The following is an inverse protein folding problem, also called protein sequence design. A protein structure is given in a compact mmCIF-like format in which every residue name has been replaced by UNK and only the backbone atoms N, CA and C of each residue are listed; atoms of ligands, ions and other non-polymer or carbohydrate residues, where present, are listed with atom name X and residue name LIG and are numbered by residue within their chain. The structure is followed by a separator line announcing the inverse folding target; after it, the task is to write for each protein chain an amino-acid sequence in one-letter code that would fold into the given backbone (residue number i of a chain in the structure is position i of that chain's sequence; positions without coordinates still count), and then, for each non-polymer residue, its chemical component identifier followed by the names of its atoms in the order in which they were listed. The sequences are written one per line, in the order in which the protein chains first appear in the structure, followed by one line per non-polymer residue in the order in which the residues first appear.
data_IF_433776814273
#
_entry.id   IF_433776814273
#
_cell.length_a   1.000
_cell.length_b   1.000
_cell.length_c   1.000
_cell.angle_alpha   90.00
_cell.angle_beta   90.00
_cell.angle_gamma   90.00
#
_symmetry.space_group_name_H-M   'P 1'
#
loop_
_entity.id
_entity.type
_entity.pdbx_description
1 polymer ?
#
# COMPACT_ATOMS: atom_id res chain seq x y z
N UNK A 1 1.49 9.63 0.90
CA UNK A 1 2.67 10.15 1.37
C UNK A 1 3.42 10.69 0.27
N UNK A 2 4.55 12.02 0.35
CA UNK A 2 5.34 12.43 -0.60
C UNK A 2 6.61 11.84 -0.39
N UNK A 3 7.26 11.27 -1.47
CA UNK A 3 8.90 10.67 -1.18
C UNK A 3 9.49 11.86 -2.53
N UNK A 4 9.93 12.56 -1.76
CA UNK A 4 11.58 12.95 -2.97
C UNK A 4 12.85 12.51 -3.13
N UNK A 5 13.23 13.31 -3.94
CA UNK A 5 14.89 12.09 -4.59
C UNK A 5 15.57 12.93 -5.32
N UNK A 6 16.46 13.35 -5.86
CA UNK A 6 17.54 13.44 -6.76
C UNK A 6 18.13 12.54 -7.23
N UNK A 7 18.09 12.32 -8.71
CA UNK A 7 18.80 11.57 -9.74
C UNK A 7 19.96 12.91 -11.08
N UNK A 8 20.77 12.32 -10.49
CA UNK A 8 22.15 12.74 -11.46
C UNK A 8 22.68 11.91 -12.75
N UNK A 9 22.62 13.12 -13.53
CA UNK A 9 22.53 12.03 -15.09
C UNK A 9 24.06 13.47 -15.30
N UNK A 10 25.14 12.65 -16.15
CA UNK A 10 26.59 12.95 -16.69
C UNK A 10 25.87 12.88 -17.92
N UNK A 11 26.45 13.74 -18.88
CA UNK A 11 26.63 14.06 -20.16
C UNK A 11 28.13 14.04 -20.89
N UNK A 12 28.50 13.30 -21.44
CA UNK A 12 29.87 13.94 -22.32
C UNK A 12 29.48 14.63 -23.23
N UNK A 13 29.62 15.83 -23.70
CA UNK A 13 29.21 16.83 -24.79
C UNK A 13 30.29 16.55 -26.01
N UNK A 14 31.75 16.42 -25.63
CA UNK A 14 33.22 16.59 -26.89
C UNK A 14 34.32 15.93 -25.94
N UNK A 15 34.86 15.68 -26.78
CA UNK A 15 36.40 15.48 -26.17
C UNK A 15 37.31 16.43 -27.24
N UNK A 16 37.76 17.44 -26.29
CA UNK A 16 38.92 17.85 -27.00
C UNK A 16 40.77 17.88 -26.48
N UNK A 17 41.22 18.03 -27.48
CA UNK A 17 42.87 18.37 -26.62
C UNK A 17 42.83 19.75 -26.98
N UNK A 18 43.08 19.75 -25.03
CA UNK A 18 43.43 21.44 -24.18
C UNK A 18 45.03 21.14 -23.67
N UNK A 19 45.51 21.98 -23.19
CA UNK A 19 46.66 21.94 -22.59
C UNK A 19 46.11 21.61 -21.08
N UNK A 20 46.47 21.14 -20.44
CA UNK A 20 46.32 20.75 -19.45
C UNK A 20 47.15 21.65 -18.08
N UNK A 21 46.27 22.52 -17.40
CA UNK A 21 46.26 23.55 -16.75
C UNK A 21 47.38 23.11 -15.31
N UNK A 22 47.27 21.61 -15.03
CA UNK A 22 48.24 21.21 -13.98
C UNK A 22 49.39 21.02 -14.17
N UNK A 23 50.04 20.26 -15.61
CA UNK A 23 51.28 19.85 -16.44
C UNK A 23 51.62 19.86 -17.18
N UNK A 24 50.70 21.47 -18.05
CA UNK A 24 51.51 21.56 -19.09
C UNK A 24 50.73 20.75 -20.82
N UNK A 25 51.04 19.83 -20.79
CA UNK A 25 50.99 19.09 -21.65
C UNK A 25 49.46 19.16 -22.26
N UNK A 26 49.86 18.85 -23.70
CA UNK A 26 48.32 19.15 -24.53
C UNK A 26 47.93 17.68 -24.48
N UNK A 27 46.46 17.19 -24.04
CA UNK A 27 45.69 16.31 -23.86
C UNK A 27 44.75 16.46 -24.02
N UNK A 28 43.65 14.90 -24.12
CA UNK A 28 42.31 14.96 -24.50
C UNK A 28 41.66 15.55 -23.30
N UNK A 29 40.76 16.20 -23.27
CA UNK A 29 39.73 16.62 -22.18
C UNK A 29 38.42 16.33 -22.76
N UNK A 30 37.50 15.33 -21.45
CA UNK A 30 36.33 15.60 -22.24
C UNK A 30 35.78 16.32 -21.53
N UNK A 31 34.70 17.49 -22.54
CA UNK A 31 33.67 17.96 -21.34
C UNK A 31 32.45 17.17 -20.61
N UNK A 32 31.76 17.57 -20.02
CA UNK A 32 31.12 16.97 -19.07
C UNK A 32 29.75 17.84 -18.88
N UNK A 33 28.56 17.49 -18.61
CA UNK A 33 27.86 18.25 -18.12
C UNK A 33 26.95 17.41 -17.29
N UNK A 34 27.10 17.80 -15.91
CA UNK A 34 26.64 17.17 -14.56
C UNK A 34 24.94 18.49 -15.11
N UNK A 35 23.75 16.84 -14.69
CA UNK A 35 22.80 17.36 -14.67
C UNK A 35 21.82 16.53 -13.21
N UNK A 36 21.28 17.63 -12.64
CA UNK A 36 20.68 16.99 -11.06
C UNK A 36 19.51 17.41 -11.59
N UNK A 37 18.69 16.23 -11.38
CA UNK A 37 17.12 16.72 -11.77
C UNK A 37 16.33 16.14 -10.55
N UNK A 38 15.52 16.85 -9.73
CA UNK A 38 14.49 16.61 -8.63
C UNK A 38 13.23 15.60 -9.25
N UNK A 39 12.97 14.88 -8.56
CA UNK A 39 11.93 13.61 -8.54
C UNK A 39 11.12 13.78 -7.37
N UNK A 40 9.44 13.44 -7.73
CA UNK A 40 8.30 13.27 -6.54
C UNK A 40 7.96 12.47 -7.06
N UNK A 41 7.66 11.41 -5.90
CA UNK A 41 6.74 9.90 -6.34
C UNK A 41 5.48 10.25 -5.25
N UNK A 42 4.30 10.27 -5.65
CA UNK A 42 3.21 10.33 -4.55
C UNK A 42 3.00 9.02 -4.39
N UNK A 43 3.49 7.97 -2.95
CA UNK A 43 2.90 6.70 -3.12
C UNK A 43 1.48 6.72 -2.08
N UNK A 44 0.42 6.18 -2.63
CA UNK A 44 -0.88 5.50 -1.97
C UNK A 44 -0.51 4.75 -0.56
N UNK A 45 -0.37 5.31 0.36
CA UNK A 45 -0.36 3.80 1.11
C UNK A 45 -1.67 3.80 2.37
N UNK A 46 -3.02 4.62 1.71
CA UNK A 46 -4.21 4.92 2.37
C UNK A 46 -4.84 3.25 1.66
N UNK A 47 -5.64 2.67 1.68
CA UNK A 47 -6.29 1.51 2.00
C UNK A 47 -7.60 1.82 0.76
N UNK A 48 -7.66 1.40 -0.41
CA UNK A 48 -8.82 1.84 -1.32
C UNK A 48 -10.47 1.60 -0.61
N UNK A 49 -10.22 0.18 -0.41
CA UNK A 49 -11.34 0.03 0.03
C UNK A 49 -11.16 -1.29 1.14
N UNK A 50 -12.12 -0.84 2.23
CA UNK A 50 -12.36 -2.42 3.24
C UNK A 50 -13.46 -3.18 2.92
N UNK A 51 -13.71 -4.22 3.08
CA UNK A 51 -14.66 -4.97 3.14
C UNK A 51 -14.44 -6.28 4.16
N UNK A 52 -15.41 -6.58 4.69
CA UNK A 52 -15.78 -7.82 5.61
C UNK A 52 -16.27 -9.16 5.12
N UNK A 53 -15.94 -10.08 5.96
CA UNK A 53 -16.65 -11.04 5.54
C UNK A 53 -16.44 -12.31 6.68
N UNK A 54 -16.91 -13.36 6.77
CA UNK A 54 -17.19 -14.16 7.96
C UNK A 54 -16.73 -15.52 7.12
N UNK A 55 -15.92 -16.31 8.02
CA UNK A 55 -15.35 -17.48 7.14
C UNK A 55 -15.79 -18.79 8.41
N UNK A 56 -16.48 -20.08 7.66
CA UNK A 56 -16.76 -21.09 8.36
C UNK A 56 -15.42 -21.98 8.59
N UNK A 57 -15.19 -22.27 9.48
CA UNK A 57 -13.72 -22.73 9.70
C UNK A 57 -14.02 -24.43 9.29
N UNK A 58 -15.21 -25.15 9.23
CA UNK A 58 -15.46 -26.54 9.25
C UNK A 58 -15.39 -26.59 7.45
N UNK A 59 -15.88 -25.90 6.78
CA UNK A 59 -15.70 -26.17 4.96
C UNK A 59 -15.51 -25.22 4.23
N UNK A 60 -15.03 -23.44 5.47
CA UNK A 60 -14.20 -22.89 4.24
C UNK A 60 -14.84 -21.45 3.15
N UNK A 61 -16.52 -21.78 3.55
CA UNK A 61 -17.29 -20.90 3.25
C UNK A 61 -17.26 -19.81 3.90
N UNK A 62 -17.51 -18.59 2.96
CA UNK A 62 -17.02 -16.99 2.99
C UNK A 62 -18.46 -16.05 3.19
N UNK A 63 -19.15 -15.25 3.69
CA UNK A 63 -20.11 -15.02 3.67
C UNK A 63 -20.28 -13.49 3.66
N UNK A 64 -20.03 -12.44 2.81
CA UNK A 64 -19.53 -10.70 2.84
C UNK A 64 -20.69 -10.72 4.06
N UNK A 65 -20.19 -9.84 5.10
CA UNK A 65 -21.07 -8.68 6.22
C UNK A 65 -20.83 -7.41 5.43
N UNK A 66 -21.47 -6.58 6.30
CA UNK A 66 -21.76 -5.13 6.14
C UNK A 66 -20.54 -4.71 7.36
N UNK A 67 -20.01 -3.78 7.15
CA UNK A 67 -19.51 -2.97 8.38
C UNK A 67 -19.77 -2.91 9.77
N UNK A 68 -21.40 -2.32 9.56
CA UNK A 68 -22.15 -2.54 10.79
C UNK A 68 -21.97 -3.89 11.39
N UNK A 69 -22.49 -4.65 10.71
CA UNK A 69 -22.67 -6.37 11.45
C UNK A 69 -21.52 -6.96 11.55
N UNK A 70 -19.91 -6.46 11.35
CA UNK A 70 -18.79 -6.54 11.63
C UNK A 70 -18.19 -6.05 12.99
N UNK A 71 -18.69 -5.03 13.03
CA UNK A 71 -19.01 -4.17 14.42
C UNK A 71 -19.39 -5.14 15.40
N UNK A 72 -20.77 -5.52 15.36
CA UNK A 72 -21.53 -5.60 15.99
C UNK A 72 -21.10 -7.64 16.69
N UNK A 73 -20.36 -8.13 15.62
CA UNK A 73 -20.24 -9.25 16.02
C UNK A 73 -18.29 -9.40 16.80
N UNK A 74 -17.64 -7.78 16.29
CA UNK A 74 -16.48 -7.62 17.08
C UNK A 74 -16.50 -7.69 18.69
N UNK A 75 -17.89 -6.82 18.37
CA UNK A 75 -18.23 -6.57 20.10
C UNK A 75 -18.89 -7.32 20.82
N UNK A 76 -19.60 -8.43 20.22
CA UNK A 76 -19.92 -9.48 20.88
C UNK A 76 -18.98 -10.50 21.08
N UNK A 77 -18.03 -10.67 20.21
CA UNK A 77 -16.80 -11.96 20.36
C UNK A 77 -15.70 -10.61 21.67
N UNK A 78 -15.74 -9.78 21.84
CA UNK A 78 -15.02 -9.42 23.29
C UNK A 78 -15.75 -9.23 24.12
N UNK A 79 -17.15 -9.26 24.47
CA UNK A 79 -18.03 -9.05 25.50
C UNK A 79 -18.79 -10.49 26.03
N UNK A 80 -18.11 -11.41 25.27
CA UNK A 80 -18.67 -13.05 25.36
C UNK A 80 -16.76 -13.75 25.17
N UNK A 81 -16.44 -13.97 25.89
CA UNK A 81 -15.21 -15.04 26.34
C UNK A 81 -16.12 -16.28 26.42
N UNK A 82 -16.38 -17.14 24.84
CA UNK A 82 -16.83 -18.60 24.88
C UNK A 82 -18.08 -18.84 25.74
N UNK A 83 -18.93 -18.92 24.76
CA UNK A 83 -20.64 -19.38 25.01
C UNK A 83 -21.96 -18.45 24.61
N UNK A 84 -22.82 -19.11 24.03
CA UNK A 84 -23.96 -19.27 23.67
C UNK A 84 -24.29 -19.01 22.26
N UNK A 85 -25.22 -20.23 21.81
CA UNK A 85 -26.16 -20.15 20.74
C UNK A 85 -27.05 -18.83 20.24
N UNK A 86 -26.59 -18.62 19.15
CA UNK A 86 -28.05 -18.15 18.64
C UNK A 86 -29.02 -19.11 18.20
N UNK A 87 -30.29 -19.18 19.18
CA UNK A 87 -31.18 -19.52 18.87
C UNK A 87 -32.34 -18.99 18.47
N UNK A 88 -32.42 -18.62 16.99
CA UNK A 88 -32.83 -17.91 16.65
C UNK A 88 -34.25 -18.22 16.34
N UNK A 89 -35.38 -17.41 17.09
CA UNK A 89 -36.66 -17.56 17.73
C UNK A 89 -37.58 -18.22 15.93
N UNK A 90 -38.40 -18.86 15.87
CA UNK A 90 -39.10 -19.49 15.20
C UNK A 90 -40.62 -18.82 15.63
N UNK A 91 -41.07 -18.15 15.30
CA UNK A 91 -42.71 -17.34 15.69
C UNK A 91 -43.47 -18.92 15.57
N UNK A 92 -44.11 -19.05 16.74
CA UNK A 92 -45.05 -19.98 16.84
C UNK A 92 -46.19 -19.58 16.57
N UNK A 93 -47.15 -20.15 15.58
CA UNK A 93 -48.57 -19.95 15.22
C UNK A 93 -49.45 -21.04 15.82
N UNK A 94 -50.30 -20.10 16.73
CA UNK A 94 -51.50 -20.95 17.08
C UNK A 94 -52.41 -21.34 16.31
N UNK A 95 -52.76 -22.49 16.09
CA UNK A 95 -54.00 -22.88 15.46
C UNK A 95 -54.69 -24.00 16.90
N UNK A 96 -56.06 -23.44 17.20
CA UNK A 96 -57.12 -23.46 17.68
C UNK A 96 -57.92 -24.80 16.86
N UNK A 97 -58.76 -25.59 18.39
CA UNK A 97 -59.46 -26.43 18.42
C UNK A 97 -59.48 -28.08 17.31
#
# INVERSE_FOLDING_TARGET
MIIFGTKGYLYQLAILTLVCGHCGNPAAHTLRKRVTKFTLFFVPLFPISTKYATQCTFCGTEQKVTGEQAEQLQTQAVAGGYGGQQQHGQPQQPYQS
#
